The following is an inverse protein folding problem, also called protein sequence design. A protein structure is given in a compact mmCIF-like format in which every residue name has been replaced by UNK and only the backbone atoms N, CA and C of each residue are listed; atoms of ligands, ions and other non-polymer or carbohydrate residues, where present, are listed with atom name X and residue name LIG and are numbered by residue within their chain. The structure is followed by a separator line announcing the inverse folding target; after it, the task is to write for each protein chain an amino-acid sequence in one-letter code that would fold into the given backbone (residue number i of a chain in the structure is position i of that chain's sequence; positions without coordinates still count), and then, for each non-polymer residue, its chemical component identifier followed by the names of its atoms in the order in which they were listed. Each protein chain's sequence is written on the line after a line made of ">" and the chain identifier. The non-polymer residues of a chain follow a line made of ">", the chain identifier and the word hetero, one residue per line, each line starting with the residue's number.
data_IF_531549644198
#
_entry.id   IF_531549644198
#
_cell.length_a   1.000
_cell.length_b   1.000
_cell.length_c   1.000
_cell.angle_alpha   90.00
_cell.angle_beta   90.00
_cell.angle_gamma   90.00
#
_symmetry.space_group_name_H-M   'P 1'
#
loop_
_entity.id
_entity.type
_entity.pdbx_description
1 polymer ?
#
# COMPACT_ATOMS: atom_id res chain seq x y z
N UNK A 1 -18.30 4.21 2.60
CA UNK A 1 -18.81 3.59 1.89
C UNK A 1 -18.34 2.77 0.83
N UNK A 2 -18.08 1.53 0.30
CA UNK A 2 -18.48 0.31 1.08
C UNK A 2 -16.57 0.03 1.51
N UNK A 3 -16.64 -0.38 3.13
CA UNK A 3 -17.56 -1.03 3.72
C UNK A 3 -17.72 -3.07 2.98
N UNK A 4 -16.77 -3.09 2.32
CA UNK A 4 -16.46 -4.48 2.37
C UNK A 4 -15.27 -4.81 3.22
N UNK A 5 -15.84 -5.07 4.47
CA UNK A 5 -14.68 -6.20 5.62
C UNK A 5 -13.57 -6.79 4.89
N UNK A 6 -12.30 -6.38 5.53
CA UNK A 6 -10.85 -7.32 4.76
C UNK A 6 -11.61 -8.41 5.07
N UNK A 7 -12.56 -8.95 5.85
CA UNK A 7 -12.58 -10.61 6.58
C UNK A 7 -13.46 -11.23 5.31
N UNK A 8 -13.76 -10.41 3.89
CA UNK A 8 -13.74 -11.62 3.05
C UNK A 8 -13.07 -11.92 2.07
N UNK A 9 -12.03 -11.48 2.09
CA UNK A 9 -11.14 -12.01 1.22
C UNK A 9 -10.05 -13.09 1.78
N UNK A 10 -10.25 -13.36 3.17
CA UNK A 10 -9.71 -14.62 3.52
C UNK A 10 -10.17 -16.12 3.33
N UNK A 11 -11.41 -15.94 2.86
CA UNK A 11 -12.14 -17.19 2.45
C UNK A 11 -11.96 -18.21 1.31
N UNK A 12 -11.07 -17.12 0.89
CA UNK A 12 -11.04 -18.01 -0.63
C UNK A 12 -9.07 -17.60 -0.72
N UNK A 13 -8.42 -18.80 -0.31
CA UNK A 13 -7.36 -19.32 -0.45
C UNK A 13 -6.19 -18.94 -1.26
N UNK A 14 -6.27 -17.36 -1.71
CA UNK A 14 -5.22 -17.33 -3.22
C UNK A 14 -4.46 -15.97 -2.33
N UNK A 15 -3.15 -16.09 -2.71
CA UNK A 15 -1.88 -15.31 -2.36
C UNK A 15 -1.99 -14.10 -3.11
N UNK A 16 -2.95 -13.75 -4.02
CA UNK A 16 -2.77 -12.62 -4.92
C UNK A 16 -2.02 -11.72 -5.04
N UNK A 17 -0.90 -11.78 -4.42
CA UNK A 17 0.14 -10.62 -4.93
C UNK A 17 -0.15 -9.46 -5.83
N UNK A 18 -0.79 -8.68 -4.92
CA UNK A 18 -1.06 -7.12 -5.35
C UNK A 18 -0.35 -5.91 -5.98
N UNK A 19 -0.07 -5.32 -6.78
CA UNK A 19 0.47 -4.11 -7.71
C UNK A 19 0.00 -2.66 -6.64
N UNK A 20 0.66 -2.82 -5.84
CA UNK A 20 0.65 -0.98 -4.91
C UNK A 20 1.67 0.16 -5.35
N UNK A 21 1.19 1.13 -5.36
CA UNK A 21 2.25 2.23 -5.92
C UNK A 21 2.78 2.76 -4.30
N UNK A 22 4.08 2.82 -4.27
CA UNK A 22 4.24 3.15 -2.94
C UNK A 22 5.28 4.62 -3.32
N UNK A 23 5.50 5.62 -2.47
CA UNK A 23 6.19 6.90 -2.87
C UNK A 23 7.79 6.60 -2.79
N UNK A 24 8.96 6.44 -3.11
CA UNK A 24 9.61 6.71 -2.46
C UNK A 24 10.31 7.83 -1.54
N UNK A 25 9.82 8.77 -1.79
CA UNK A 25 10.46 10.13 -0.77
C UNK A 25 9.69 10.04 0.41
N UNK A 26 8.46 9.57 0.55
CA UNK A 26 7.19 9.69 1.67
C UNK A 26 6.96 8.84 2.72
N UNK A 27 7.39 6.94 1.68
CA UNK A 27 7.11 6.34 1.87
C UNK A 27 5.62 5.66 2.42
N UNK A 28 4.81 6.88 2.28
CA UNK A 28 3.50 6.04 2.09
C UNK A 28 2.92 5.77 0.36
N UNK A 29 1.78 4.78 0.57
CA UNK A 29 0.63 4.06 -0.43
C UNK A 29 0.25 4.70 -0.97
N UNK A 30 0.66 5.09 -2.55
CA UNK A 30 -0.51 6.12 -3.58
C UNK A 30 -1.44 4.85 -3.58
N UNK A 31 -2.34 5.79 -4.72
CA UNK A 31 -3.11 4.44 -5.32
C UNK A 31 -3.10 5.27 -6.94
N UNK A 32 -3.45 4.29 -8.02
CA UNK A 32 -3.35 5.10 -9.24
C UNK A 32 -1.98 6.27 -9.72
N UNK A 33 -1.06 5.71 -9.09
CA UNK A 33 0.32 6.37 -9.35
C UNK A 33 -0.07 7.79 -8.81
N UNK A 34 -0.28 7.78 -7.57
CA UNK A 34 -0.48 9.52 -7.02
C UNK A 34 -0.02 9.25 -5.99
N UNK A 35 0.75 10.22 -4.68
CA UNK A 35 1.06 10.66 -3.57
C UNK A 35 -0.21 11.66 -3.06
N UNK A 36 -0.87 11.20 -2.65
CA UNK A 36 -1.88 12.04 -1.22
C UNK A 36 -0.99 12.60 -0.64
N UNK A 37 0.24 12.63 0.09
CA UNK A 37 1.33 13.03 0.74
C UNK A 37 1.69 14.17 0.10
N UNK A 38 2.43 13.70 -1.11
CA UNK A 38 3.48 14.70 -1.65
C UNK A 38 2.95 15.86 -2.63
N UNK A 39 1.90 15.28 -3.01
CA UNK A 39 0.73 15.56 -4.30
C UNK A 39 1.39 15.70 -5.78
N UNK A 40 2.12 14.90 -5.91
CA UNK A 40 3.03 14.62 -7.08
C UNK A 40 3.06 12.63 -7.05
N UNK A 41 3.17 12.51 -8.37
CA UNK A 41 3.67 11.43 -9.08
C UNK A 41 4.57 10.85 -9.46
N UNK A 42 5.82 11.98 -9.61
CA UNK A 42 7.52 11.73 -9.82
C UNK A 42 7.87 10.91 -9.32
N UNK A 43 7.89 10.11 -7.76
CA UNK A 43 8.56 8.96 -6.88
C UNK A 43 7.75 8.07 -6.43
N UNK A 44 6.81 7.36 -7.67
CA UNK A 44 6.38 6.60 -7.48
C UNK A 44 6.92 5.14 -8.09
N UNK A 45 7.26 4.15 -6.54
CA UNK A 45 7.35 3.06 -7.29
C UNK A 45 6.62 1.73 -7.00
N UNK A 46 6.64 0.93 -7.73
CA UNK A 46 5.19 -0.38 -7.76
C UNK A 46 6.00 -1.52 -7.10
N UNK A 47 5.23 -1.87 -6.12
CA UNK A 47 5.95 -3.29 -5.17
C UNK A 47 4.05 -4.43 -5.38
N UNK A 48 4.68 -5.48 -5.14
CA UNK A 48 4.36 -6.24 -5.25
C UNK A 48 3.69 -7.03 -3.74
N UNK A 49 2.88 -6.25 -3.26
CA UNK A 49 1.85 -6.35 -1.90
C UNK A 49 0.90 -7.76 -1.86
N UNK A 50 1.05 -8.10 -0.43
CA UNK A 50 -0.55 -8.79 -0.41
C UNK A 50 -1.65 -8.06 0.08
N UNK A 51 -2.79 -8.52 -0.62
CA UNK A 51 -3.84 -7.32 0.26
C UNK A 51 -4.22 -7.19 1.31
N UNK A 52 -3.98 -8.37 2.03
CA UNK A 52 -3.95 -8.21 3.63
C UNK A 52 -2.59 -7.30 3.95
N UNK A 53 -1.79 -6.95 3.60
CA UNK A 53 -0.95 -5.88 4.03
C UNK A 53 -1.15 -4.62 3.49
N UNK A 54 -1.65 -4.63 2.38
CA UNK A 54 -2.30 -3.25 1.86
C UNK A 54 -3.67 -2.71 3.15
N UNK A 55 -4.39 -3.85 3.59
CA UNK A 55 -5.74 -3.51 3.95
C UNK A 55 -4.79 -2.53 5.69
N UNK A 56 -4.06 -4.05 6.12
CA UNK A 56 -3.12 -2.95 7.40
C UNK A 56 -2.71 -1.99 7.24
N UNK A 57 -2.48 -1.26 6.44
CA UNK A 57 -2.25 -0.16 6.23
C UNK A 57 -3.02 1.04 6.34
N UNK A 58 -4.02 0.63 5.42
CA UNK A 58 -5.00 1.22 5.53
C UNK A 58 -6.06 2.12 6.70
N UNK A 59 -5.65 0.99 7.93
CA UNK A 59 -6.44 0.93 9.32
C UNK A 59 -4.98 1.56 9.93
N UNK A 60 -4.28 1.26 9.92
CA UNK A 60 -3.03 1.90 10.77
C UNK A 60 -3.21 3.74 10.40
N UNK A 61 -3.12 3.62 9.06
CA UNK A 61 -3.74 5.40 8.79
C UNK A 61 -5.29 5.75 9.16
N UNK A 62 -5.97 4.70 9.06
CA UNK A 62 -7.21 5.37 10.17
C UNK A 62 -7.27 5.43 11.46
N UNK A 63 -6.10 5.43 11.94
CA UNK A 63 -5.99 4.97 13.90
C UNK A 63 -4.59 6.43 14.00
N UNK A 64 -4.39 7.61 12.72
CA UNK A 64 -3.78 8.33 12.82
C UNK A 64 -2.05 7.51 12.64
N UNK A 65 -1.48 6.09 12.37
CA UNK A 65 -0.33 5.77 12.54
C UNK A 65 -0.02 5.79 10.79
N UNK A 66 1.08 6.29 10.56
CA UNK A 66 1.96 6.44 9.34
C UNK A 66 2.56 5.54 9.08
N UNK A 67 2.39 4.47 8.05
CA UNK A 67 3.64 3.35 7.99
C UNK A 67 4.54 4.32 6.48
N UNK A 68 5.89 4.18 7.21
CA UNK A 68 6.73 4.74 6.04
C UNK A 68 7.49 3.75 5.71
N UNK A 69 7.29 3.30 4.66
CA UNK A 69 7.97 2.05 3.44
C UNK A 69 9.22 2.96 3.10
N UNK A 70 10.62 2.06 3.46
CA UNK A 70 11.80 2.85 2.61
C UNK A 70 12.10 1.79 1.63
N UNK A 71 12.60 1.93 0.76
CA UNK A 71 13.04 1.13 -0.88
C UNK A 71 14.25 1.14 -0.68
N UNK A 72 14.61 -0.08 -0.90
CA UNK A 72 15.69 -0.53 -1.18
C UNK A 72 16.01 -1.18 -2.16
N UNK A 73 16.82 -1.44 -2.54
CA UNK A 73 17.34 -1.86 -4.15
C UNK A 73 17.65 -3.21 -4.07
N UNK A 74 17.19 -4.56 -4.45
CA UNK A 74 17.44 -5.63 -4.19
C UNK A 74 18.85 -6.08 -4.54
N UNK A 75 19.35 -5.97 -5.68
CA UNK A 75 20.49 -6.51 -6.73
C UNK A 75 22.06 -5.60 -5.74
N UNK A 76 22.17 -6.60 -5.11
CA UNK A 76 23.96 -6.83 -4.89
C UNK A 76 23.88 -7.97 -4.79
#
# INVERSE_FOLDING_TARGET
>A
MPRKCAIEVARSGETRRKIVDVCTGCGVIGSKGWCQKCRSSKSMANIKIPYACKLLFQELQSMNIVPRLDLARYTE
#
